data_IF_554207198174
#
_entry.id   IF_554207198174
#
_cell.length_a   1.000
_cell.length_b   1.000
_cell.length_c   1.000
_cell.angle_alpha   90.00
_cell.angle_beta   90.00
_cell.angle_gamma   90.00
#
_symmetry.space_group_name_H-M   'P 1'
#
loop_
_entity.id
_entity.type
_entity.pdbx_description
1 polymer ?
#
# COMPACT_ATOMS: atom_id res chain seq x y z
N UNK A 1 -9.30 -9.98 37.62
CA UNK A 1 -9.52 -10.16 36.07
C UNK A 1 -10.25 -11.41 36.03
N UNK A 2 -11.24 -11.30 35.40
CA UNK A 2 -11.97 -12.74 35.21
C UNK A 2 -11.84 -12.58 33.31
N UNK A 3 -11.43 -13.64 32.57
CA UNK A 3 -10.97 -14.19 31.54
C UNK A 3 -13.18 -14.54 30.97
N UNK A 4 -13.07 -14.00 30.05
CA UNK A 4 -14.02 -14.37 29.08
C UNK A 4 -13.92 -15.40 28.17
N UNK A 5 -13.72 -16.67 28.85
CA UNK A 5 -13.53 -18.04 28.18
C UNK A 5 -14.33 -17.99 26.86
N UNK A 6 -15.66 -17.81 26.90
CA UNK A 6 -16.40 -18.03 25.69
C UNK A 6 -15.83 -17.27 24.46
N UNK A 7 -15.27 -16.38 24.68
CA UNK A 7 -14.86 -15.54 23.01
C UNK A 7 -13.40 -16.19 22.74
N UNK A 8 -13.40 -17.44 22.75
CA UNK A 8 -11.55 -18.28 22.66
C UNK A 8 -12.70 -19.10 22.21
N UNK A 9 -11.38 -19.00 20.66
CA UNK A 9 -11.99 -20.30 19.56
C UNK A 9 -9.96 -20.80 19.58
N UNK A 10 -10.13 -22.60 19.30
CA UNK A 10 -8.95 -22.61 19.00
C UNK A 10 -8.24 -22.61 17.55
N UNK A 11 -7.56 -22.43 16.82
CA UNK A 11 -6.88 -22.73 16.05
C UNK A 11 -5.71 -23.78 15.63
N UNK A 12 -5.92 -24.82 14.68
CA UNK A 12 -4.80 -25.68 14.78
C UNK A 12 -4.25 -24.95 13.78
N UNK A 13 -2.65 -25.13 13.61
CA UNK A 13 -1.82 -24.52 12.71
C UNK A 13 -0.76 -25.88 12.21
N UNK A 14 -0.84 -26.23 10.96
CA UNK A 14 0.21 -27.50 10.72
C UNK A 14 -0.43 -28.80 10.84
N UNK A 15 0.61 -29.68 10.49
CA UNK A 15 0.26 -30.98 10.04
C UNK A 15 -0.02 -32.21 11.24
N UNK A 16 0.03 -31.45 12.64
CA UNK A 16 -0.85 -32.19 13.51
C UNK A 16 -2.62 -32.36 13.50
N UNK A 17 -2.96 -32.38 12.51
CA UNK A 17 -4.51 -33.21 11.83
C UNK A 17 -4.08 -34.67 11.56
N UNK A 18 -3.11 -34.75 12.21
CA UNK A 18 -2.54 -36.89 11.69
C UNK A 18 -3.07 -37.34 13.51
N UNK A 19 -2.90 -36.18 13.92
CA UNK A 19 -2.30 -37.04 15.75
C UNK A 19 -4.37 -37.73 16.07
N UNK A 20 -4.34 -38.64 15.66
CA UNK A 20 -5.61 -39.33 15.94
C UNK A 20 -6.41 -39.10 17.32
N UNK A 21 -5.92 -38.39 17.91
CA UNK A 21 -6.16 -37.71 19.43
C UNK A 21 -5.46 -36.49 19.69
N UNK A 22 -5.76 -35.59 19.36
CA UNK A 22 -5.71 -34.01 19.77
C UNK A 22 -6.01 -33.64 21.19
N UNK A 23 -4.99 -33.31 22.38
CA UNK A 23 -5.30 -33.10 23.45
C UNK A 23 -6.19 -31.60 23.33
N UNK A 24 -7.12 -31.80 24.28
CA UNK A 24 -8.05 -30.44 24.04
C UNK A 24 -7.70 -29.38 24.98
N UNK A 25 -8.04 -28.29 24.48
CA UNK A 25 -7.77 -27.23 25.06
C UNK A 25 -8.62 -26.95 25.88
N UNK A 26 -8.97 -26.90 26.98
CA UNK A 26 -9.48 -26.18 28.36
C UNK A 26 -9.69 -25.34 28.98
N UNK A 27 -10.31 -24.06 29.06
CA UNK A 27 -10.82 -23.52 29.61
C UNK A 27 -10.54 -23.67 31.19
N UNK A 28 -10.61 -21.97 31.70
CA UNK A 28 -10.31 -22.50 33.55
C UNK A 28 -11.85 -22.54 34.36
N UNK A 29 -12.72 -22.75 33.92
CA UNK A 29 -13.84 -23.18 34.37
C UNK A 29 -13.82 -25.20 33.81
N UNK A 30 -12.75 -26.03 33.32
CA UNK A 30 -12.64 -27.36 32.78
C UNK A 30 -13.21 -27.54 31.45
N UNK A 31 -13.75 -26.55 31.15
CA UNK A 31 -14.75 -26.48 29.67
C UNK A 31 -13.90 -27.08 28.46
N UNK A 32 -14.04 -27.39 27.61
CA UNK A 32 -13.23 -27.95 26.08
C UNK A 32 -13.50 -26.33 25.11
N UNK A 33 -12.06 -25.86 24.74
CA UNK A 33 -12.33 -24.77 23.97
C UNK A 33 -12.77 -25.66 22.56
N UNK A 34 -13.83 -25.18 21.65
CA UNK A 34 -14.02 -25.54 20.21
C UNK A 34 -12.87 -24.89 19.37
N UNK A 35 -12.22 -25.81 18.29
CA UNK A 35 -11.41 -25.93 17.70
C UNK A 35 -12.42 -25.53 16.17
N UNK A 36 -11.87 -24.78 16.16
CA UNK A 36 -12.22 -24.21 14.17
C UNK A 36 -11.33 -23.92 12.97
N UNK A 37 -11.48 -24.43 11.94
CA UNK A 37 -10.64 -24.09 11.17
C UNK A 37 -10.41 -22.65 10.93
N UNK A 38 -11.36 -21.97 10.74
CA UNK A 38 -10.98 -20.19 10.83
C UNK A 38 -11.74 -20.01 11.89
N UNK A 39 -10.68 -19.22 12.24
CA UNK A 39 -10.75 -17.59 13.78
C UNK A 39 -10.26 -16.43 13.02
N UNK A 40 -11.38 -15.42 13.88
CA UNK A 40 -11.02 -13.81 13.66
C UNK A 40 -10.29 -13.50 15.06
N UNK A 41 -9.02 -12.94 14.78
CA UNK A 41 -8.16 -12.15 15.99
C UNK A 41 -8.18 -10.23 14.90
N UNK A 42 -8.53 -9.43 15.77
CA UNK A 42 -8.16 -8.54 15.31
C UNK A 42 -8.96 -7.82 14.45
N UNK A 43 -9.83 -8.04 13.66
CA UNK A 43 -10.35 -8.12 12.27
C UNK A 43 -9.62 -8.85 11.08
N UNK A 44 -8.63 -9.42 11.34
CA UNK A 44 -7.94 -10.60 10.46
C UNK A 44 -8.31 -12.03 10.54
N UNK A 45 -8.94 -12.66 9.73
CA UNK A 45 -9.28 -13.90 9.92
C UNK A 45 -7.95 -14.90 9.15
N UNK A 46 -7.83 -15.85 10.43
CA UNK A 46 -6.68 -16.60 10.00
C UNK A 46 -7.20 -18.18 9.73
N UNK A 47 -6.93 -19.47 8.70
CA UNK A 47 -7.12 -20.22 8.39
C UNK A 47 -6.15 -21.32 9.35
N UNK A 48 -6.52 -22.75 9.21
CA UNK A 48 -5.73 -23.75 9.64
C UNK A 48 -4.51 -23.98 8.87
N UNK A 49 -4.65 -23.55 7.85
CA UNK A 49 -3.27 -23.57 6.88
C UNK A 49 -2.50 -22.84 6.98
N UNK A 50 -2.65 -21.22 8.01
CA UNK A 50 -1.84 -20.25 8.02
C UNK A 50 -1.15 -19.14 6.55
N UNK A 51 -2.34 -19.51 5.56
CA UNK A 51 -2.41 -18.73 4.72
C UNK A 51 -3.45 -17.50 4.99
N UNK A 52 -3.39 -16.39 4.61
CA UNK A 52 -4.67 -15.64 4.72
C UNK A 52 -5.14 -15.51 3.45
N UNK A 53 -5.38 -16.37 2.69
CA UNK A 53 -6.27 -16.79 1.73
C UNK A 53 -7.60 -16.42 1.73
N UNK A 54 -8.22 -16.79 3.06
CA UNK A 54 -10.08 -16.73 3.39
C UNK A 54 -9.72 -15.46 3.65
N UNK A 55 -9.06 -14.90 4.54
CA UNK A 55 -9.02 -13.53 4.80
C UNK A 55 -8.98 -12.64 3.56
N UNK A 56 -7.98 -13.07 2.68
CA UNK A 56 -7.94 -11.98 1.00
C UNK A 56 -9.30 -11.96 0.92
N UNK A 57 -9.91 -13.45 0.21
CA UNK A 57 -11.33 -13.38 -0.51
C UNK A 57 -12.14 -12.64 0.51
N UNK A 58 -12.41 -12.57 1.67
CA UNK A 58 -13.43 -12.45 2.32
C UNK A 58 -13.69 -10.99 2.58
N UNK A 59 -12.24 -10.51 2.51
CA UNK A 59 -12.05 -8.64 2.62
C UNK A 59 -11.99 -8.00 1.25
N UNK A 60 -11.52 -8.63 0.70
CA UNK A 60 -11.52 -8.02 -0.74
C UNK A 60 -12.53 -8.80 -1.84
N UNK A 61 -13.38 -9.43 -2.00
CA UNK A 61 -14.52 -9.79 -2.83
C UNK A 61 -15.40 -9.69 -2.32
N UNK A 62 -16.32 -9.68 -1.15
CA UNK A 62 -17.29 -8.98 -0.04
C UNK A 62 -16.91 -7.75 0.02
N UNK A 63 -16.07 -6.93 -0.09
CA UNK A 63 -16.12 -5.67 -0.45
C UNK A 63 -15.81 -4.74 1.28
N UNK A 64 -15.14 -5.49 1.97
CA UNK A 64 -15.38 -4.77 3.38
C UNK A 64 -14.10 -4.23 3.78
N UNK A 65 -13.26 -3.96 2.65
CA UNK A 65 -11.88 -3.39 2.51
C UNK A 65 -12.27 -2.23 1.05
N UNK A 66 -12.07 -1.39 1.35
CA UNK A 66 -12.26 -0.28 -0.17
C UNK A 66 -11.19 -0.62 -1.07
N UNK A 67 -11.66 -1.80 -2.30
CA UNK A 67 -10.76 -2.26 -3.24
C UNK A 67 -9.99 -1.15 -4.08
N UNK A 68 -8.89 -0.79 -4.11
CA UNK A 68 -8.25 0.56 -5.00
C UNK A 68 -8.31 0.20 -6.35
N UNK A 69 -8.49 -0.95 -6.38
CA UNK A 69 -8.98 -1.51 -8.14
C UNK A 69 -10.32 -1.67 -8.32
N UNK A 70 -10.80 -1.48 -7.14
CA UNK A 70 -12.90 -1.20 -7.78
C UNK A 70 -13.49 -0.22 -8.33
N UNK A 71 -12.71 0.85 -8.07
CA UNK A 71 -12.49 2.59 -7.97
C UNK A 71 -12.26 2.37 -9.96
N UNK A 72 -13.47 2.17 -10.56
CA UNK A 72 -13.11 2.27 -11.90
C UNK A 72 -12.86 3.70 -12.24
N UNK A 73 -12.32 4.52 -11.44
CA UNK A 73 -11.74 5.25 -12.12
C UNK A 73 -10.08 6.06 -12.07
N UNK A 74 -9.18 5.08 -12.00
CA UNK A 74 -8.09 4.92 -12.89
C UNK A 74 -7.84 4.62 -14.40
N UNK A 75 -8.95 5.91 -14.91
CA UNK A 75 -9.26 5.90 -16.07
C UNK A 75 -8.90 7.22 -16.60
N UNK A 76 -7.60 6.79 -17.11
CA UNK A 76 -7.29 7.73 -18.27
C UNK A 76 -5.62 7.38 -18.42
N UNK A 77 -5.13 6.41 -19.00
CA UNK A 77 -4.09 6.40 -19.37
C UNK A 77 -3.71 7.53 -20.76
N UNK A 78 -3.53 8.54 -20.55
CA UNK A 78 -3.04 9.36 -21.34
C UNK A 78 -2.05 9.12 -22.12
N UNK A 79 -1.61 8.96 -23.20
CA UNK A 79 -0.47 8.59 -24.40
C UNK A 79 -0.02 10.12 -24.82
N UNK A 80 1.00 10.53 -24.27
CA UNK A 80 1.57 11.61 -24.97
C UNK A 80 2.80 11.36 -25.66
N UNK A 81 3.10 11.84 -27.31
CA UNK A 81 3.62 11.46 -28.14
C UNK A 81 5.53 11.93 -27.68
N UNK A 82 5.39 12.97 -26.53
CA UNK A 82 6.54 13.60 -26.09
C UNK A 82 6.69 13.40 -24.96
N UNK A 83 5.69 12.83 -23.66
CA UNK A 83 6.03 12.72 -22.94
C UNK A 83 5.39 11.23 -22.09
N UNK A 84 5.29 10.25 -23.05
CA UNK A 84 4.92 8.85 -22.91
C UNK A 84 3.11 8.63 -21.88
N UNK A 85 3.35 7.28 -21.82
CA UNK A 85 2.11 6.88 -20.68
C UNK A 85 1.94 7.77 -19.70
N UNK A 86 0.86 8.32 -19.33
CA UNK A 86 0.49 8.76 -18.21
C UNK A 86 -0.28 8.39 -17.32
N UNK A 87 -0.81 8.07 -16.30
CA UNK A 87 -1.90 7.92 -15.45
C UNK A 87 -2.65 9.01 -14.51
N UNK A 88 -3.96 8.78 -14.27
CA UNK A 88 -4.49 10.31 -13.81
C UNK A 88 -5.82 9.64 -13.15
N UNK A 89 -6.01 10.10 -11.76
CA UNK A 89 -6.80 9.66 -10.97
C UNK A 89 -8.05 11.65 -10.61
N UNK A 90 -9.64 11.56 -11.00
CA UNK A 90 -9.71 12.36 -10.89
C UNK A 90 -10.40 12.29 -9.40
N UNK A 91 -10.45 13.27 -8.34
CA UNK A 91 -11.21 13.49 -7.36
C UNK A 91 -12.82 14.07 -7.74
N UNK A 92 -13.85 13.14 -7.09
CA UNK A 92 -14.79 13.61 -7.10
C UNK A 92 -15.59 15.21 -6.89
N UNK A 93 -16.25 16.15 -7.91
CA UNK A 93 -16.25 17.38 -7.60
C UNK A 93 -17.08 17.65 -6.59
N UNK A 94 -18.09 17.06 -6.27
CA UNK A 94 -19.25 17.27 -5.32
C UNK A 94 -19.02 16.83 -3.79
N UNK A 95 -17.78 16.19 -3.80
CA UNK A 95 -17.40 15.52 -2.17
C UNK A 95 -16.86 16.67 -1.34
N UNK A 96 -17.40 16.89 0.12
CA UNK A 96 -16.93 17.81 0.60
C UNK A 96 -15.16 17.53 0.80
N UNK A 97 -14.77 19.32 1.11
CA UNK A 97 -13.57 19.49 1.55
C UNK A 97 -12.08 18.42 2.48
N UNK A 98 -13.00 17.73 3.50
CA UNK A 98 -12.15 16.86 3.75
C UNK A 98 -12.06 15.40 3.46
N UNK A 99 -13.38 15.19 2.92
CA UNK A 99 -13.22 13.72 1.93
C UNK A 99 -12.56 14.00 1.38
N UNK A 100 -12.49 15.24 -0.07
CA UNK A 100 -11.49 15.63 -1.13
C UNK A 100 -9.26 15.32 -0.45
N UNK A 101 -9.88 15.98 0.65
CA UNK A 101 -8.05 16.14 1.38
C UNK A 101 -7.68 13.95 1.89
N UNK A 102 -8.90 13.32 2.10
CA UNK A 102 -8.95 11.98 2.51
C UNK A 102 -8.23 11.23 1.44
N UNK A 103 -9.26 11.63 0.47
CA UNK A 103 -8.94 10.77 -0.89
C UNK A 103 -7.58 11.52 -1.58
N UNK A 104 -7.12 12.75 -1.56
CA UNK A 104 -6.31 13.46 -2.36
C UNK A 104 -4.79 12.50 -1.30
N UNK A 105 -4.85 11.88 -0.31
CA UNK A 105 -3.64 11.58 0.75
C UNK A 105 -4.19 9.97 0.59
N UNK A 106 -4.96 9.26 -0.53
CA UNK A 106 -5.34 8.01 -0.76
C UNK A 106 -4.62 7.36 -1.79
N UNK A 107 -4.06 6.13 -1.32
CA UNK A 107 -3.14 5.25 -2.31
C UNK A 107 -3.94 5.63 -4.26
N UNK A 108 -5.20 5.16 -3.99
CA UNK A 108 -5.75 5.34 -5.38
C UNK A 108 -5.15 7.06 -5.78
N UNK A 109 -4.84 7.86 -5.06
CA UNK A 109 -4.85 9.31 -5.71
C UNK A 109 -3.47 9.32 -6.38
N UNK A 110 -2.65 8.72 -5.05
CA UNK A 110 -1.20 8.75 -4.82
C UNK A 110 -0.25 8.24 -6.06
N UNK A 111 -1.15 6.78 -5.93
CA UNK A 111 -0.48 6.20 -6.77
C UNK A 111 0.16 6.29 -8.57
N UNK A 112 -1.41 7.05 -9.04
CA UNK A 112 -0.90 7.42 -10.20
C UNK A 112 0.27 8.80 -10.60
N UNK A 113 0.27 9.27 -9.17
CA UNK A 113 1.18 10.45 -9.20
C UNK A 113 2.77 10.03 -8.96
N UNK A 114 2.70 9.08 -8.41
CA UNK A 114 4.27 8.12 -8.35
C UNK A 114 4.78 7.24 -9.83
N UNK A 115 3.51 7.07 -10.33
CA UNK A 115 3.98 6.59 -11.36
C UNK A 115 4.35 7.73 -12.47
N UNK A 116 3.37 8.86 -12.83
CA UNK A 116 3.48 9.93 -13.80
C UNK A 116 5.19 10.26 -13.31
N UNK A 117 5.68 10.40 -11.96
CA UNK A 117 7.02 10.47 -11.53
C UNK A 117 8.13 9.50 -12.05
N UNK A 118 7.94 8.85 -12.81
CA UNK A 118 8.95 7.47 -13.36
C UNK A 118 9.48 8.31 -14.51
N UNK A 119 10.82 7.73 -15.31
CA UNK A 119 11.60 7.91 -16.44
C UNK A 119 10.65 7.37 -17.54
N UNK A 120 10.04 8.29 -18.55
CA UNK A 120 9.15 7.48 -19.92
C UNK A 120 9.81 6.37 -20.28
N UNK A 121 10.92 6.13 -20.11
CA UNK A 121 11.40 4.55 -20.78
C UNK A 121 10.81 3.19 -19.69
N UNK A 122 10.52 4.10 -18.40
CA UNK A 122 10.34 2.70 -17.16
C UNK A 122 8.42 2.62 -17.85
N UNK A 123 7.98 3.90 -17.62
CA UNK A 123 6.62 4.14 -18.17
C UNK A 123 5.59 3.67 -18.81
N UNK A 124 7.16 3.73 -20.12
CA UNK A 124 6.20 2.92 -21.58
C UNK A 124 7.13 1.83 -21.49
N UNK A 125 7.30 1.09 -20.70
CA UNK A 125 7.69 -0.02 -20.53
C UNK A 125 6.42 -1.47 -20.93
N UNK A 126 6.36 -2.59 -22.25
CA UNK A 126 5.23 -3.13 -22.09
C UNK A 126 6.09 -4.65 -22.86
N UNK A 127 4.94 -5.65 -22.39
CA UNK A 127 5.51 -7.13 -22.70
C UNK A 127 6.24 -7.40 -21.88
N UNK A 128 6.68 -6.69 -20.34
CA UNK A 128 8.10 -7.54 -20.31
C UNK A 128 7.60 -8.35 -18.41
N UNK A 129 8.01 -8.93 -18.12
CA UNK A 129 7.66 -9.83 -17.05
C UNK A 129 8.13 -8.42 -15.77
N UNK A 130 7.02 -9.40 -14.88
CA UNK A 130 7.48 -8.23 -13.49
C UNK A 130 8.39 -8.05 -12.64
N UNK A 131 9.05 -9.12 -13.18
CA UNK A 131 10.11 -9.19 -12.04
C UNK A 131 11.58 -8.09 -12.81
N UNK A 132 11.26 -8.27 -14.65
CA UNK A 132 11.87 -7.30 -15.13
C UNK A 132 11.78 -6.07 -14.73
N UNK A 133 10.55 -5.63 -15.09
CA UNK A 133 9.76 -4.67 -14.50
C UNK A 133 9.89 -3.55 -13.32
N UNK A 134 10.05 -4.86 -11.79
CA UNK A 134 10.74 -4.65 -10.54
C UNK A 134 12.29 -4.13 -10.91
N UNK A 135 12.64 -4.71 -11.11
CA UNK A 135 14.32 -4.48 -11.28
C UNK A 135 14.57 -3.10 -11.71
N UNK A 136 14.06 -3.06 -13.40
CA UNK A 136 14.29 -1.84 -13.82
C UNK A 136 13.64 -0.20 -12.56
N UNK A 137 13.30 -0.66 -12.39
CA UNK A 137 12.12 0.18 -11.16
C UNK A 137 13.33 0.38 -9.81
N UNK A 138 13.54 -1.11 -9.46
CA UNK A 138 14.97 -0.35 -8.18
C UNK A 138 16.27 -0.20 -8.74
N UNK A 139 16.81 -0.07 -9.83
CA UNK A 139 17.68 0.89 -10.48
C UNK A 139 17.31 1.98 -10.54
N UNK A 140 16.55 2.75 -10.75
CA UNK A 140 15.60 3.51 -10.48
C UNK A 140 16.12 4.60 -9.63
N UNK A 141 14.94 3.89 -8.73
CA UNK A 141 14.84 4.11 -6.90
C UNK A 141 16.33 4.88 -6.66
N UNK A 142 17.57 3.65 -6.87
CA UNK A 142 18.84 3.58 -6.62
C UNK A 142 18.95 5.20 -6.23
N UNK A 143 18.37 6.02 -7.81
CA UNK A 143 19.12 7.32 -8.25
C UNK A 143 18.54 8.36 -7.39
N UNK A 144 17.67 8.40 -6.72
CA UNK A 144 16.51 9.14 -6.05
C UNK A 144 17.73 9.12 -4.52
N UNK A 145 17.95 10.57 -4.05
CA UNK A 145 18.71 10.18 -2.67
C UNK A 145 17.49 10.18 -0.82
N UNK A 146 17.79 9.12 -0.73
CA UNK A 146 17.10 8.94 0.65
C UNK A 146 17.83 10.13 1.77
N UNK A 147 17.36 10.52 1.75
CA UNK A 147 17.91 12.04 3.12
C UNK A 147 16.82 12.35 3.61
N UNK A 148 16.58 11.53 4.73
CA UNK A 148 15.97 12.13 6.05
C UNK A 148 16.21 13.44 6.96
N UNK A 149 15.09 14.31 6.84
CA UNK A 149 15.38 15.62 7.54
C UNK A 149 15.74 15.26 8.74
N UNK A 150 17.24 15.87 9.32
CA UNK A 150 17.93 15.49 10.52
C UNK A 150 16.60 16.22 11.73
N UNK A 151 16.45 15.79 12.44
CA UNK A 151 15.48 16.71 13.87
C UNK A 151 15.92 17.64 14.03
N UNK A 152 15.96 19.20 14.49
CA UNK A 152 16.76 20.08 14.14
C UNK A 152 17.02 20.97 13.39
N UNK A 153 17.32 19.79 12.26
CA UNK A 153 17.94 20.65 10.89
C UNK A 153 17.92 20.74 9.85
N UNK A 154 16.42 21.38 9.61
CA UNK A 154 15.28 20.80 8.64
C UNK A 154 15.38 21.92 7.37
N UNK A 155 16.01 22.84 7.71
CA UNK A 155 16.70 24.18 6.62
C UNK A 155 17.84 23.68 5.88
N UNK A 156 18.37 22.30 6.08
CA UNK A 156 19.35 21.85 5.65
C UNK A 156 19.37 21.09 4.45
N UNK A 157 17.69 20.43 4.50
CA UNK A 157 17.79 19.27 3.40
C UNK A 157 17.27 19.98 2.23
N UNK A 158 17.72 19.01 1.18
CA UNK A 158 17.83 19.80 -0.54
C UNK A 158 16.41 19.78 -0.79
N UNK A 159 15.24 18.47 -0.27
CA UNK A 159 13.80 18.60 -0.09
C UNK A 159 12.91 18.72 0.76
N UNK A 160 11.65 19.49 0.47
CA UNK A 160 10.84 19.88 1.55
C UNK A 160 10.61 18.46 1.93
N UNK A 161 10.60 17.34 1.52
CA UNK A 161 10.10 16.06 2.42
C UNK A 161 10.79 14.90 1.84
N UNK A 162 10.80 13.64 2.31
CA UNK A 162 11.59 12.90 1.35
C UNK A 162 10.61 12.08 1.19
N UNK A 163 9.53 12.55 0.02
CA UNK A 163 9.09 11.92 -0.69
C UNK A 163 9.63 11.61 -2.55
N UNK A 164 9.14 10.68 -2.50
CA UNK A 164 9.98 10.65 -4.08
C UNK A 164 9.75 11.36 -5.07
N UNK A 165 8.34 12.04 -4.77
CA UNK A 165 8.02 13.15 -5.81
C UNK A 165 8.58 14.84 -5.55
N UNK A 166 9.06 15.05 -4.30
CA UNK A 166 9.66 16.10 -3.82
C UNK A 166 10.82 15.94 -4.26
N UNK A 167 11.68 15.05 -3.93
CA UNK A 167 13.18 14.37 -4.50
C UNK A 167 13.24 14.59 -5.88
N UNK A 168 12.71 14.21 -6.80
CA UNK A 168 12.79 13.71 -8.01
C UNK A 168 12.11 15.32 -8.64
N UNK A 169 11.43 16.13 -8.11
CA UNK A 169 11.64 17.74 -8.25
C UNK A 169 12.56 18.26 -8.73
N UNK A 170 13.36 18.14 -7.16
CA UNK A 170 14.68 18.97 -7.15
C UNK A 170 15.77 18.43 -8.09
N UNK A 171 15.76 17.02 -8.37
CA UNK A 171 16.56 16.51 -9.72
C UNK A 171 16.67 17.37 -11.17
N UNK A 172 14.93 17.64 -11.28
CA UNK A 172 14.62 18.12 -12.32
C UNK A 172 14.96 19.68 -12.20
N UNK A 173 15.00 20.60 -11.20
CA UNK A 173 15.83 21.75 -10.81
C UNK A 173 16.68 21.55 -10.88
N UNK A 174 18.03 20.84 -10.74
CA UNK A 174 19.12 20.89 -10.57
C UNK A 174 19.74 20.86 -12.06
N UNK A 175 18.90 19.95 -13.14
CA UNK A 175 19.43 18.93 -14.18
C UNK A 175 18.61 20.26 -15.36
N UNK A 176 18.81 21.95 -14.85
CA UNK A 176 18.86 22.68 -15.52
C UNK A 176 17.55 22.81 -16.63
N UNK A 177 16.28 22.38 -16.52
CA UNK A 177 15.31 22.69 -17.39
C UNK A 177 14.32 23.26 -16.74
N UNK A 178 14.59 24.40 -17.12
CA UNK A 178 13.65 25.62 -16.57
C UNK A 178 12.21 25.75 -16.87
N UNK A 179 11.03 25.89 -15.65
CA UNK A 179 10.50 26.80 -16.13
C UNK A 179 9.12 26.60 -14.99
N UNK A 180 9.70 27.32 -13.89
CA UNK A 180 8.57 28.22 -13.16
C UNK A 180 8.84 28.73 -11.72
N UNK A 181 9.20 29.65 -11.28
CA UNK A 181 9.77 30.76 -9.94
C UNK A 181 9.00 30.19 -8.83
N UNK A 182 9.61 29.43 -7.63
CA UNK A 182 9.18 29.91 -6.32
C UNK A 182 10.28 30.55 -5.81
N UNK A 183 10.04 32.12 -5.44
CA UNK A 183 11.01 32.78 -4.24
C UNK A 183 11.85 32.01 -3.56
N UNK A 184 12.82 32.03 -3.06
CA UNK A 184 13.47 31.54 -1.80
C UNK A 184 12.65 31.61 -0.36
N UNK A 185 11.95 30.91 0.59
CA UNK A 185 11.52 31.76 1.62
C UNK A 185 13.31 32.01 2.28
N UNK A 186 12.83 33.52 2.37
CA UNK A 186 13.60 34.23 4.06
C UNK A 186 12.78 33.65 5.16
#
# INVERSE_FOLDING_TARGET
>A
MKLHDNKFQSLRVGAQQNDQNPTPFLASEGREITSSTNVKCLGVHLSDDATFRHNIEKTILENLVPNPTAISDLSAQHINPRTGRKARRTLPSDAPARIKTLLSTSLPHIGPKLFNNLPGKLRNLTECSVEKFKHHLDNHLQTIPDEPPVPGYTSVSRADTNSISDQVNLQHRDAGFGCSGGAPRL
#
